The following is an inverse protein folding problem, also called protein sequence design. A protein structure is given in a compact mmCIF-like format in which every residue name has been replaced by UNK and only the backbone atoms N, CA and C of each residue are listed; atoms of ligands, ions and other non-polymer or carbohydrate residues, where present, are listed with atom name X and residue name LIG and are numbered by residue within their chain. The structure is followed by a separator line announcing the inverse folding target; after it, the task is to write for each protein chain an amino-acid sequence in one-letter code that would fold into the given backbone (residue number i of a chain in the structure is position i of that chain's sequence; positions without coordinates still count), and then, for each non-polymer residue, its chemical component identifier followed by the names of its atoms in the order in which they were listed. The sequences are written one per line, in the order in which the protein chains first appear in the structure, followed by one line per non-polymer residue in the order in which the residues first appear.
data_IF_477369974898
#
_entry.id   IF_477369974898
#
_cell.length_a   1.000
_cell.length_b   1.000
_cell.length_c   1.000
_cell.angle_alpha   90.00
_cell.angle_beta   90.00
_cell.angle_gamma   90.00
#
_symmetry.space_group_name_H-M   'P 1'
#
loop_
_entity.id
_entity.type
_entity.pdbx_description
1 polymer ?
#
# COMPACT_ATOMS: atom_id res chain seq x y z
N UNK A 1 3.33 -4.63 -29.39
CA UNK A 1 2.09 -4.98 -28.92
C UNK A 1 2.02 -5.49 -27.67
N UNK A 2 3.10 -6.55 -27.60
CA UNK A 2 3.50 -6.92 -25.88
C UNK A 2 3.78 -6.35 -24.66
N UNK A 3 4.33 -5.38 -24.74
CA UNK A 3 4.70 -4.37 -23.56
C UNK A 3 3.76 -3.70 -22.83
N UNK A 4 2.57 -3.22 -23.81
CA UNK A 4 1.39 -2.13 -23.15
C UNK A 4 0.20 -3.33 -22.67
N UNK A 5 0.39 -4.71 -23.33
CA UNK A 5 -0.72 -5.33 -22.63
C UNK A 5 -0.16 -6.49 -21.04
N UNK A 6 1.47 -6.15 -20.72
CA UNK A 6 2.01 -6.70 -19.59
C UNK A 6 1.98 -5.65 -18.77
N UNK A 7 2.11 -4.33 -18.87
CA UNK A 7 2.02 -3.18 -18.33
C UNK A 7 0.67 -2.87 -18.10
N UNK A 8 -0.18 -2.91 -17.89
CA UNK A 8 -1.74 -2.75 -18.41
C UNK A 8 -2.02 -3.78 -17.72
N UNK A 9 -1.73 -5.16 -17.49
CA UNK A 9 -1.74 -6.18 -16.36
C UNK A 9 -1.13 -6.11 -15.11
N UNK A 10 0.16 -5.34 -14.86
CA UNK A 10 0.68 -5.29 -13.90
C UNK A 10 -0.19 -3.77 -13.33
N UNK A 11 -0.50 -2.96 -13.65
CA UNK A 11 -1.45 -1.76 -13.19
C UNK A 11 -2.62 -2.24 -12.51
N UNK A 12 -3.19 -3.40 -12.74
CA UNK A 12 -4.06 -4.00 -12.32
C UNK A 12 -4.24 -4.93 -11.47
N UNK A 13 -2.99 -5.26 -11.01
CA UNK A 13 -2.73 -6.38 -10.15
C UNK A 13 -2.25 -5.23 -8.51
N UNK A 14 -1.65 -4.32 -8.81
CA UNK A 14 -1.38 -3.00 -8.18
C UNK A 14 -2.95 -2.86 -7.37
N UNK A 15 -3.77 -2.54 -8.60
CA UNK A 15 -4.52 -1.59 -7.82
C UNK A 15 -5.56 -2.62 -6.99
N UNK A 16 -5.34 -4.55 -7.59
CA UNK A 16 -6.21 -5.18 -6.44
C UNK A 16 -5.84 -5.29 -5.20
N UNK A 17 -4.29 -5.23 -5.14
CA UNK A 17 -3.83 -5.19 -3.46
C UNK A 17 -3.57 -4.24 -2.95
N UNK A 18 -4.06 -3.10 -3.72
CA UNK A 18 -4.08 -1.68 -2.55
C UNK A 18 -5.38 -2.02 -2.22
N UNK A 19 -6.41 -2.00 -2.96
CA UNK A 19 -7.82 -2.10 -2.38
C UNK A 19 -8.26 -3.54 -1.29
N UNK A 20 -7.21 -4.45 -1.65
CA UNK A 20 -7.64 -5.53 -0.39
C UNK A 20 -6.74 -5.42 1.09
N UNK A 21 -5.46 -4.51 0.31
CA UNK A 21 -4.86 -4.00 1.87
C UNK A 21 -5.55 -2.89 2.59
N UNK A 22 -6.30 -2.07 1.48
CA UNK A 22 -7.30 -1.07 2.33
C UNK A 22 -8.51 -1.10 3.04
N UNK A 23 -8.91 -2.65 2.75
CA UNK A 23 -9.84 -3.27 3.23
C UNK A 23 -9.50 -4.14 4.39
N UNK A 24 -8.16 -4.27 4.64
CA UNK A 24 -8.07 -5.06 5.52
C UNK A 24 -7.05 -4.55 6.82
N UNK A 25 -6.55 -3.27 6.40
CA UNK A 25 -5.55 -2.85 7.79
C UNK A 25 -6.04 -1.20 7.22
N UNK A 26 -5.69 -0.32 8.73
CA UNK A 26 -6.05 1.23 8.51
C UNK A 26 -4.92 1.94 8.20
N UNK A 27 -4.50 3.00 8.09
CA UNK A 27 -3.26 3.82 8.18
C UNK A 27 -2.74 3.90 9.18
N UNK A 28 -3.44 4.00 10.00
CA UNK A 28 -2.36 3.83 11.83
C UNK A 28 -2.15 2.31 12.05
N UNK A 29 -2.27 1.40 11.38
CA UNK A 29 -1.63 0.07 12.25
C UNK A 29 -0.84 -0.09 11.00
N UNK A 30 -1.06 0.35 9.32
CA UNK A 30 0.10 0.18 8.10
C UNK A 30 1.69 1.13 8.67
N UNK A 31 1.45 2.32 9.32
CA UNK A 31 2.49 3.16 9.52
C UNK A 31 3.62 2.66 10.83
N UNK A 32 2.83 1.93 11.33
CA UNK A 32 4.35 0.47 12.26
C UNK A 32 4.97 0.10 11.43
N UNK A 33 4.96 -0.26 9.71
CA UNK A 33 5.17 -1.04 9.16
C UNK A 33 6.23 -0.75 7.80
N UNK A 34 6.93 -1.63 7.38
CA UNK A 34 7.80 -1.31 6.01
C UNK A 34 7.63 -2.71 5.89
N UNK A 35 7.78 -3.14 4.55
CA UNK A 35 7.76 -4.50 3.83
C UNK A 35 8.69 -5.43 5.01
N UNK A 36 10.08 -4.89 4.69
CA UNK A 36 11.07 -6.06 4.94
C UNK A 36 11.76 -6.01 6.61
N UNK A 37 10.97 -4.46 6.92
CA UNK A 37 11.52 -4.27 8.77
C UNK A 37 12.66 -3.36 8.80
N UNK A 38 13.02 -2.87 7.89
CA UNK A 38 14.85 -2.27 7.59
C UNK A 38 14.69 -0.88 7.95
N UNK A 39 15.65 -0.70 8.45
CA UNK A 39 16.12 0.83 8.70
C UNK A 39 15.14 2.05 9.42
N UNK A 40 14.56 2.13 9.72
CA UNK A 40 13.54 2.68 10.60
C UNK A 40 13.14 2.19 12.11
N UNK A 41 13.23 1.20 12.27
CA UNK A 41 12.38 0.77 13.65
C UNK A 41 10.93 0.55 13.31
N UNK A 42 10.59 0.40 12.09
CA UNK A 42 9.21 -0.20 11.73
C UNK A 42 9.51 -1.93 11.58
N UNK A 43 8.39 -2.52 12.05
CA UNK A 43 7.97 -4.39 11.87
C UNK A 43 8.11 -4.67 10.71
N UNK A 44 8.82 -5.59 10.04
CA UNK A 44 8.24 -6.25 8.95
C UNK A 44 7.19 -6.56 8.76
N UNK A 45 6.41 -6.06 7.72
CA UNK A 45 4.94 -6.68 7.66
C UNK A 45 4.92 -8.17 7.01
N UNK A 46 6.20 -8.36 5.99
CA UNK A 46 6.12 -9.81 5.08
C UNK A 46 6.10 -10.79 6.47
N UNK A 47 6.33 -10.66 7.89
CA UNK A 47 6.38 -11.58 8.67
C UNK A 47 4.71 -11.95 9.29
N UNK A 48 3.95 -11.21 8.94
CA UNK A 48 2.82 -11.35 9.34
C UNK A 48 2.13 -12.27 8.72
N UNK A 49 0.92 -13.41 9.70
CA UNK A 49 -0.19 -13.97 9.03
C UNK A 49 -0.95 -13.20 8.41
N UNK A 50 -1.02 -12.33 8.54
CA UNK A 50 -1.83 -11.46 7.39
C UNK A 50 -1.71 -10.85 6.05
N UNK A 51 -0.13 -11.44 5.67
CA UNK A 51 0.11 -11.15 4.59
C UNK A 51 0.14 -12.19 3.80
N UNK A 52 0.02 -13.24 4.25
CA UNK A 52 -0.21 -14.73 3.84
C UNK A 52 -1.62 -14.63 3.66
N UNK A 53 -2.39 -14.19 4.66
CA UNK A 53 -4.16 -14.15 4.14
C UNK A 53 -4.51 -13.08 3.01
N UNK A 54 -3.92 -12.25 2.78
CA UNK A 54 -3.87 -11.01 1.71
C UNK A 54 -3.04 -11.64 0.46
N UNK A 55 -2.37 -12.93 -0.08
CA UNK A 55 -1.66 -13.10 -1.25
C UNK A 55 -3.02 -14.37 -1.14
N UNK A 56 -3.25 -14.99 -0.38
CA UNK A 56 -4.55 -16.03 -0.66
C UNK A 56 -5.95 -15.21 -0.99
N UNK A 57 -6.07 -14.29 -0.60
CA UNK A 57 -7.29 -13.59 -1.33
C UNK A 57 -7.17 -12.57 -2.41
N UNK A 58 -5.60 -12.40 -2.76
CA UNK A 58 -5.85 -12.48 -4.13
C UNK A 58 -5.16 -13.35 -5.70
N UNK A 59 -4.87 -14.31 -5.06
CA UNK A 59 -4.91 -15.70 -5.68
C UNK A 59 -5.94 -16.18 -5.91
N UNK A 60 -7.53 -16.20 -5.31
CA UNK A 60 -8.00 -16.64 -5.24
C UNK A 60 -8.93 -15.98 -6.74
N UNK A 61 -8.35 -15.11 -7.11
CA UNK A 61 -9.37 -14.64 -8.10
C UNK A 61 -7.95 -14.26 -8.92
N UNK A 62 -6.81 -13.97 -8.90
CA UNK A 62 -5.45 -13.91 -10.18
C UNK A 62 -4.69 -14.82 -9.28
N UNK A 63 -4.33 -16.46 -10.07
CA UNK A 63 -3.72 -16.93 -9.47
C UNK A 63 -2.30 -17.18 -10.09
N UNK A 64 -2.18 -16.27 -11.83
CA UNK A 64 -0.65 -15.90 -11.73
C UNK A 64 -0.34 -14.88 -11.72
N UNK A 65 -0.66 -14.25 -10.30
CA UNK A 65 -0.26 -12.80 -9.91
C UNK A 65 1.14 -13.30 -9.15
N UNK A 66 2.69 -12.62 -9.26
CA UNK A 66 3.85 -13.25 -8.73
C UNK A 66 3.80 -12.36 -7.59
N UNK A 67 4.01 -13.42 -6.69
CA UNK A 67 4.21 -13.14 -5.32
C UNK A 67 5.39 -11.78 -5.09
N UNK A 68 6.46 -11.80 -5.91
CA UNK A 68 7.34 -10.86 -6.08
C UNK A 68 7.30 -9.57 -6.18
N UNK A 69 6.30 -9.48 -7.35
CA UNK A 69 5.17 -8.01 -7.94
C UNK A 69 4.15 -7.86 -6.63
N UNK A 70 3.54 -8.50 -5.87
CA UNK A 70 3.03 -8.01 -4.78
C UNK A 70 3.83 -7.52 -3.40
N UNK A 71 4.79 -8.10 -3.38
CA UNK A 71 5.78 -7.63 -2.45
C UNK A 71 6.38 -6.47 -2.40
N UNK A 72 6.76 -6.08 -4.02
CA UNK A 72 6.98 -4.56 -4.46
C UNK A 72 5.64 -4.02 -4.19
N UNK A 73 5.03 -4.23 -4.52
CA UNK A 73 3.20 -2.99 -4.40
C UNK A 73 3.38 -2.55 -2.96
N UNK A 74 3.11 -3.89 -2.25
CA UNK A 74 3.13 -3.52 -0.69
C UNK A 74 4.07 -3.03 0.05
N UNK A 75 5.34 -3.11 -0.34
CA UNK A 75 6.05 -1.95 0.42
C UNK A 75 5.90 -0.51 -0.11
N UNK A 76 5.52 -0.31 -1.84
CA UNK A 76 5.13 1.08 -1.97
C UNK A 76 3.78 1.49 -1.01
N UNK A 77 2.93 0.71 -1.03
CA UNK A 77 1.73 1.12 -0.48
C UNK A 77 1.94 1.42 1.04
N UNK A 78 2.78 0.87 1.72
CA UNK A 78 2.93 0.51 3.37
C UNK A 78 3.70 2.30 3.58
N UNK A 79 4.58 2.17 2.15
CA UNK A 79 5.44 3.71 2.31
C UNK A 79 4.69 4.91 2.22
N UNK A 80 3.50 4.66 1.48
CA UNK A 80 2.55 5.53 1.07
C UNK A 80 1.89 5.65 2.76
N UNK A 81 1.19 4.85 3.30
CA UNK A 81 0.66 4.90 5.08
C UNK A 81 0.48 6.52 5.43
N UNK A 82 1.44 7.02 5.74
CA UNK A 82 0.76 8.20 6.06
C UNK A 82 0.35 9.16 5.74
N UNK A 83 0.62 9.03 4.38
CA UNK A 83 -0.10 10.37 3.41
C UNK A 83 -1.74 10.09 2.73
N UNK A 84 -2.05 8.75 2.88
CA UNK A 84 -3.46 8.59 2.76
C UNK A 84 -4.14 9.15 3.62
N UNK A 85 -5.44 8.97 3.01
CA UNK A 85 -6.53 9.71 3.69
C UNK A 85 -7.29 8.25 4.17
N UNK A 86 -7.80 8.72 5.28
CA UNK A 86 -8.99 7.47 6.23
C UNK A 86 -9.71 7.99 6.23
N UNK A 87 -10.94 6.49 6.55
CA UNK A 87 -12.18 6.68 6.31
C UNK A 87 -12.78 7.84 7.10
N UNK A 88 -12.51 8.11 8.21
CA UNK A 88 -12.78 9.36 8.90
C UNK A 88 -12.19 10.37 8.73
N UNK A 89 -11.96 10.37 7.03
CA UNK A 89 -11.26 11.88 6.51
C UNK A 89 -10.12 12.32 7.04
N UNK A 90 -9.56 12.10 7.85
CA UNK A 90 -7.95 12.59 8.40
C UNK A 90 -7.02 11.93 7.57
N UNK A 91 -5.94 12.13 7.46
CA UNK A 91 -4.57 11.96 7.08
C UNK A 91 -4.00 11.29 8.30
N UNK A 92 -2.75 9.80 8.11
CA UNK A 92 -1.96 9.34 8.84
C UNK A 92 -1.50 10.08 9.65
N UNK A 93 -0.42 10.99 8.94
CA UNK A 93 0.85 12.06 9.32
C UNK A 93 0.28 12.85 8.57
N UNK A 94 -0.33 14.02 8.83
CA UNK A 94 0.34 15.92 8.24
C UNK A 94 1.49 15.93 9.13
N UNK A 95 2.55 15.81 8.40
CA UNK A 95 3.73 16.23 8.42
C UNK A 95 3.39 17.85 8.16
N UNK A 96 4.12 18.79 8.91
CA UNK A 96 3.38 20.04 8.98
C UNK A 96 3.83 20.50 7.72
N UNK A 97 4.82 20.29 6.93
CA UNK A 97 5.15 20.58 5.34
C UNK A 97 4.13 20.79 4.35
N UNK A 98 2.62 19.67 4.60
CA UNK A 98 1.52 19.79 3.83
C UNK A 98 0.83 21.40 4.29
N UNK A 99 0.75 21.70 4.99
CA UNK A 99 -0.53 22.50 5.80
C UNK A 99 -0.44 23.70 4.96
N UNK A 100 1.35 24.03 4.65
CA UNK A 100 1.41 25.29 3.86
C UNK A 100 1.08 25.36 2.46
N UNK A 101 0.49 23.90 1.78
CA UNK A 101 0.93 23.92 0.77
C UNK A 101 -0.89 24.03 0.26
N UNK A 102 -1.77 23.66 1.08
CA UNK A 102 -3.37 23.87 1.03
C UNK A 102 -3.92 25.00 1.37
N UNK A 103 -3.16 25.82 2.38
CA UNK A 103 -3.18 27.43 2.82
C UNK A 103 -3.48 28.34 1.69
N UNK A 104 -1.79 28.22 0.72
CA UNK A 104 -1.93 28.79 -0.52
C UNK A 104 -2.87 28.77 -1.74
N UNK A 105 -3.46 27.52 -1.66
CA UNK A 105 -4.51 27.30 -2.79
C UNK A 105 -6.12 28.03 -2.34
N UNK A 106 -6.26 28.13 -1.28
CA UNK A 106 -7.52 28.43 -0.65
C UNK A 106 -7.56 30.40 -0.22
N UNK A 107 -6.25 30.91 -0.31
CA UNK A 107 -6.12 32.09 -0.17
C UNK A 107 -6.06 32.85 -1.51
#
# INVERSE_FOLDING_TARGET
MKVKAKEESKVKDCEVLYAVMAAAITNTLACKYNFRGDGNQKRPFCKLLLWEVIIGAIHDKRPNVSVADLSLYAGQWLKNAPYRKQDDGSYGRRDKKFKEADEHLSS
#
